data_IF_004789633481
#
_entry.id   IF_004789633481
#
_cell.length_a   1.000
_cell.length_b   1.000
_cell.length_c   1.000
_cell.angle_alpha   90.00
_cell.angle_beta   90.00
_cell.angle_gamma   90.00
#
_symmetry.space_group_name_H-M   'P 1'
#
loop_
_entity.id
_entity.type
_entity.pdbx_description
1 polymer ?
#
# COMPACT_ATOMS: atom_id res chain seq x y z
N UNK A 1 21.21 -9.81 9.56
CA UNK A 1 20.11 -8.71 10.39
C UNK A 1 19.06 -7.70 9.92
N UNK A 2 17.96 -7.50 10.66
CA UNK A 2 16.94 -8.00 10.20
C UNK A 2 16.65 -6.12 9.70
N UNK A 3 16.56 -5.41 8.59
CA UNK A 3 16.48 -4.28 8.07
C UNK A 3 14.89 -3.73 8.31
N UNK A 4 14.65 -3.09 9.06
CA UNK A 4 13.73 -2.29 9.74
C UNK A 4 13.28 -1.18 8.67
N UNK A 5 11.94 -0.85 8.01
CA UNK A 5 11.39 0.01 7.09
C UNK A 5 10.99 1.02 7.69
N UNK A 6 11.45 1.97 7.86
CA UNK A 6 11.15 2.98 8.23
C UNK A 6 9.62 3.96 7.97
N UNK A 7 8.24 3.84 9.19
CA UNK A 7 7.09 3.78 8.90
C UNK A 7 6.75 4.99 9.18
N UNK A 8 5.73 5.99 8.51
CA UNK A 8 5.73 7.10 8.61
C UNK A 8 4.09 7.07 9.28
N UNK A 9 3.56 6.95 11.02
CA UNK A 9 2.72 6.98 11.09
C UNK A 9 1.53 8.01 11.05
N UNK A 10 0.21 6.90 11.07
CA UNK A 10 -1.11 7.46 10.74
C UNK A 10 -1.21 9.10 11.86
N UNK A 11 -0.72 9.44 12.68
CA UNK A 11 -0.63 9.97 13.39
C UNK A 11 0.68 11.18 13.01
N UNK A 12 1.49 10.94 12.24
CA UNK A 12 2.56 11.49 11.91
C UNK A 12 2.49 12.59 10.74
N UNK A 13 1.17 11.60 9.70
CA UNK A 13 0.89 12.46 9.03
C UNK A 13 -0.35 13.13 8.54
N UNK A 14 -0.94 12.94 10.01
CA UNK A 14 -2.16 14.21 10.18
C UNK A 14 -3.41 12.86 10.06
N UNK A 15 -3.86 11.26 9.87
CA UNK A 15 -4.75 11.09 9.90
C UNK A 15 -5.95 11.42 10.71
N UNK A 16 -7.33 11.14 9.69
CA UNK A 16 -8.43 10.95 10.46
C UNK A 16 -8.75 9.96 11.03
N UNK A 17 -9.12 9.97 12.32
CA UNK A 17 -9.66 8.33 12.87
C UNK A 17 -10.44 7.60 12.02
N UNK A 18 -10.58 6.72 12.07
CA UNK A 18 -11.39 5.59 11.18
C UNK A 18 -12.62 6.47 11.55
N UNK A 19 -14.05 5.87 10.86
CA UNK A 19 -15.25 6.29 11.19
C UNK A 19 -15.59 4.62 12.24
N UNK A 20 -15.13 3.55 11.93
CA UNK A 20 -15.36 2.26 12.40
C UNK A 20 -13.79 1.62 12.80
N UNK A 21 -14.14 0.97 13.80
CA UNK A 21 -12.95 -0.24 14.12
C UNK A 21 -12.61 -0.99 12.47
N UNK A 22 -11.51 -1.31 12.00
CA UNK A 22 -11.58 -2.13 10.94
C UNK A 22 -11.88 -3.59 11.14
N UNK A 23 -12.20 -4.38 10.54
CA UNK A 23 -12.12 -6.17 10.84
C UNK A 23 -10.54 -6.35 10.81
N UNK A 24 -10.66 -7.25 11.38
CA UNK A 24 -9.03 -7.84 11.96
C UNK A 24 -8.63 -9.16 10.36
N UNK A 25 -7.54 -8.66 9.82
CA UNK A 25 -6.81 -10.05 9.17
C UNK A 25 -5.73 -10.96 10.26
N UNK A 26 -5.36 -11.96 10.65
CA UNK A 26 -5.01 -13.12 11.55
C UNK A 26 -3.67 -12.75 10.50
N UNK A 27 -3.56 -13.18 9.24
CA UNK A 27 -2.13 -13.34 8.58
C UNK A 27 -2.83 -13.47 7.05
N UNK A 28 -2.09 -12.16 6.31
CA UNK A 28 -2.46 -12.20 4.71
C UNK A 28 -1.87 -13.36 3.48
N UNK A 29 -2.41 -13.57 3.14
CA UNK A 29 -2.33 -14.62 2.26
C UNK A 29 -2.12 -14.24 1.06
N UNK A 30 -2.32 -12.88 0.91
CA UNK A 30 -2.19 -12.43 -0.44
C UNK A 30 -1.67 -10.88 0.09
N UNK A 31 -0.81 -10.53 -1.21
CA UNK A 31 -0.11 -8.63 -1.23
C UNK A 31 -0.89 -8.57 -2.70
N UNK A 32 -1.50 -7.30 -2.75
CA UNK A 32 -2.49 -6.58 -4.04
C UNK A 32 -1.65 -5.48 -3.68
N UNK A 33 -0.91 -5.63 -4.97
CA UNK A 33 -0.18 -3.99 -5.35
C UNK A 33 -1.31 -3.20 -6.12
N UNK A 34 -1.34 -1.54 -5.86
CA UNK A 34 -1.79 -0.65 -6.35
C UNK A 34 -1.18 0.38 -6.50
N UNK A 35 -1.04 1.28 -7.46
CA UNK A 35 -0.82 2.59 -7.58
C UNK A 35 -1.95 3.67 -7.48
N UNK A 36 -1.54 4.88 -6.65
CA UNK A 36 -2.78 6.21 -6.51
C UNK A 36 -3.44 6.70 -7.72
N UNK A 37 -2.95 6.68 -9.08
CA UNK A 37 -2.94 7.04 -9.79
C UNK A 37 -3.23 8.91 -9.36
N UNK A 38 -1.96 9.04 -8.95
CA UNK A 38 -2.27 10.46 -9.12
C UNK A 38 -0.64 11.26 -9.06
N UNK A 39 -0.20 12.70 -9.24
CA UNK A 39 0.99 13.01 -9.33
C UNK A 39 1.62 12.13 -8.47
N UNK A 40 2.55 12.21 -9.12
CA UNK A 40 3.98 11.70 -7.97
C UNK A 40 4.07 13.06 -6.90
N UNK A 41 4.80 12.51 -5.66
CA UNK A 41 5.33 13.56 -4.58
C UNK A 41 6.62 13.57 -4.68
N UNK A 42 7.36 15.01 -4.31
CA UNK A 42 8.89 14.59 -4.27
C UNK A 42 9.78 15.28 -3.02
N UNK A 43 8.55 15.59 -2.23
CA UNK A 43 9.22 16.38 -0.93
C UNK A 43 8.06 15.19 0.16
N UNK A 44 8.93 15.23 1.40
CA UNK A 44 8.04 14.64 2.57
C UNK A 44 6.47 15.51 2.59
N UNK A 45 7.06 16.97 2.63
CA UNK A 45 5.21 17.56 3.09
C UNK A 45 4.37 17.28 2.28
N UNK A 46 5.09 17.57 0.55
CA UNK A 46 4.40 16.99 -0.20
C UNK A 46 3.63 15.72 0.00
N UNK A 47 4.12 14.28 -0.20
CA UNK A 47 3.44 13.13 0.12
C UNK A 47 2.65 13.43 1.18
N UNK A 48 3.15 13.38 2.41
CA UNK A 48 2.29 13.92 3.64
C UNK A 48 0.64 14.76 2.85
N UNK A 49 1.02 15.48 2.51
CA UNK A 49 -0.41 15.71 1.83
C UNK A 49 -1.24 15.20 1.16
N UNK A 50 -0.52 14.35 0.12
CA UNK A 50 -1.30 13.44 -0.79
C UNK A 50 -1.69 12.54 0.09
N UNK A 51 -1.15 11.83 0.94
CA UNK A 51 -2.01 10.58 1.81
C UNK A 51 -2.68 11.48 2.45
N UNK A 52 -2.77 11.98 2.61
CA UNK A 52 -3.70 12.69 3.52
C UNK A 52 -5.62 13.37 2.82
N UNK A 53 -5.09 13.69 1.54
CA UNK A 53 -6.01 13.99 0.57
C UNK A 53 -6.69 12.77 0.09
N UNK A 54 -5.83 11.24 -0.11
CA UNK A 54 -6.33 10.43 -0.20
C UNK A 54 -7.07 9.68 0.42
N UNK A 55 -6.77 9.95 1.69
CA UNK A 55 -7.68 9.27 2.75
C UNK A 55 -9.18 10.52 2.53
N UNK A 56 -9.04 11.60 2.56
CA UNK A 56 -10.03 12.41 2.66
C UNK A 56 -11.02 11.92 1.61
N UNK A 57 -10.73 11.63 0.38
CA UNK A 57 -11.15 11.43 -0.46
C UNK A 57 -12.13 10.09 -0.56
N UNK A 58 -11.24 9.31 0.24
CA UNK A 58 -11.79 7.39 0.01
C UNK A 58 -12.95 7.80 1.36
N UNK A 59 -12.89 8.87 2.49
CA UNK A 59 -13.95 8.54 3.47
C UNK A 59 -15.10 9.93 3.32
N UNK A 60 -14.97 10.99 2.45
CA UNK A 60 -15.80 11.15 2.17
C UNK A 60 -16.85 11.13 0.90
N UNK A 61 -15.74 11.02 -0.32
CA UNK A 61 -16.14 11.29 -1.76
C UNK A 61 -16.80 9.28 -1.80
N UNK A 62 -16.02 8.38 -1.59
CA UNK A 62 -16.20 6.78 -1.81
C UNK A 62 -17.17 6.58 -0.09
N UNK A 63 -17.21 7.13 0.93
CA UNK A 63 -17.96 7.01 2.20
C UNK A 63 -17.13 5.85 2.83
N UNK A 64 -15.73 5.56 2.47
CA UNK A 64 -14.93 4.57 3.20
C UNK A 64 -15.04 4.87 4.74
N UNK A 65 -14.70 3.61 5.72
CA UNK A 65 -14.53 4.37 7.03
C UNK A 65 -12.68 4.84 7.20
N UNK A 66 -12.12 4.75 6.30
CA UNK A 66 -11.00 4.99 6.51
C UNK A 66 -10.38 5.13 4.81
N UNK A 67 -8.84 5.50 4.91
CA UNK A 67 -7.82 5.32 3.07
C UNK A 67 -7.95 3.75 3.24
N UNK A 68 -8.18 3.17 2.21
CA UNK A 68 -8.62 2.05 1.45
C UNK A 68 -7.47 0.84 1.62
N UNK A 69 -5.78 1.57 1.11
CA UNK A 69 -5.07 0.65 1.67
C UNK A 69 -4.42 0.45 3.11
N UNK A 70 -3.39 -0.49 3.15
CA UNK A 70 -2.77 -0.65 4.50
C UNK A 70 -1.56 0.25 4.51
N UNK A 71 -0.88 0.15 3.79
CA UNK A 71 0.77 0.47 3.21
C UNK A 71 0.55 2.04 2.00
N UNK A 72 1.12 2.50 2.20
CA UNK A 72 1.47 3.47 0.76
C UNK A 72 3.10 4.05 0.97
N UNK A 73 3.53 3.96 -0.36
CA UNK A 73 5.00 4.44 -0.34
C UNK A 73 5.27 5.09 -1.38
N UNK A 74 6.59 6.44 -1.24
CA UNK A 74 6.48 7.00 -1.88
C UNK A 74 8.01 6.56 -2.76
N UNK A 75 8.25 7.76 -3.81
CA UNK A 75 9.84 7.52 -4.51
C UNK A 75 10.47 7.47 -3.86
N UNK A 76 10.89 8.09 -2.89
CA UNK A 76 11.83 8.05 -2.32
C UNK A 76 12.10 6.95 -0.84
N UNK A 77 11.19 6.49 -1.00
CA UNK A 77 11.06 4.83 -0.24
C UNK A 77 10.20 4.79 1.06
N UNK A 78 9.56 6.61 1.48
CA UNK A 78 9.11 6.58 2.40
C UNK A 78 7.80 5.70 2.63
N UNK A 79 7.49 5.02 3.38
CA UNK A 79 6.44 4.05 4.08
C UNK A 79 5.69 4.95 4.99
N UNK A 80 4.51 5.00 4.53
CA UNK A 80 3.40 5.31 5.01
C UNK A 80 2.18 4.55 5.46
N UNK A 81 2.09 5.01 7.36
CA UNK A 81 0.74 3.79 7.84
C UNK A 81 -0.45 4.13 6.65
N UNK A 82 -1.42 3.35 6.34
CA UNK A 82 -2.86 3.24 5.89
C UNK A 82 -3.95 2.57 7.26
N UNK A 83 -4.13 1.87 6.87
CA UNK A 83 -4.70 1.00 7.70
C UNK A 83 -4.11 0.29 8.49
N UNK A 84 -3.15 -0.16 8.35
CA UNK A 84 -1.67 -0.98 8.85
C UNK A 84 -1.81 -2.12 8.96
N UNK A 85 -0.83 -3.20 9.77
CA UNK A 85 -0.96 -4.36 9.87
C UNK A 85 -2.21 -5.32 10.31
N UNK A 86 -2.77 -5.81 10.17
CA UNK A 86 -3.43 -6.87 10.53
C UNK A 86 -5.32 -6.24 10.17
N UNK A 87 -5.63 -5.06 9.70
CA UNK A 87 -6.71 -4.52 9.24
C UNK A 87 -6.93 -4.78 7.96
N UNK A 88 -8.54 -4.83 7.89
CA UNK A 88 -8.96 -5.26 6.37
C UNK A 88 -9.37 -4.10 5.56
N UNK A 89 -8.63 -4.09 4.50
CA UNK A 89 -8.78 -2.56 3.79
C UNK A 89 -9.95 -2.53 2.99
N UNK A 90 -9.75 -1.49 2.10
CA UNK A 90 -10.97 -1.28 1.08
C UNK A 90 -9.93 -0.96 0.27
N UNK A 91 -9.38 -1.86 -0.49
CA UNK A 91 -8.63 -1.52 -1.99
C UNK A 91 -8.79 -2.60 -2.67
N UNK A 92 -9.39 -3.36 -3.15
CA UNK A 92 -9.85 -4.23 -3.80
C UNK A 92 -10.96 -5.52 -3.31
N UNK A 93 -11.93 -5.06 -4.09
CA UNK A 93 -13.72 -5.32 -4.04
C UNK A 93 -13.54 -6.67 -4.00
N UNK A 94 -14.06 -7.53 -2.93
CA UNK A 94 -14.30 -8.64 -3.09
C UNK A 94 -12.88 -9.76 -2.94
N UNK A 95 -12.02 -8.90 -2.25
CA UNK A 95 -10.73 -9.67 -2.18
C UNK A 95 -9.98 -8.86 -1.15
N UNK A 96 -10.28 -8.07 0.11
CA UNK A 96 -10.08 -7.73 0.83
C UNK A 96 -9.92 -8.43 2.36
N UNK A 97 -10.12 -9.33 2.35
CA UNK A 97 -10.69 -9.71 3.84
C UNK A 97 -9.40 -11.04 3.84
N UNK A 98 -8.68 -11.17 2.92
CA UNK A 98 -7.16 -12.25 3.21
C UNK A 98 -6.12 -11.67 2.54
N UNK A 99 -6.39 -10.50 2.19
CA UNK A 99 -5.00 -9.48 1.40
C UNK A 99 -4.46 -8.06 1.86
N UNK A 100 -2.99 -7.67 1.64
CA UNK A 100 -2.78 -6.84 2.04
C UNK A 100 -2.62 -5.77 0.83
N UNK A 101 -2.93 -4.38 1.21
CA UNK A 101 -3.06 -3.38 -0.18
C UNK A 101 -2.27 -2.85 0.02
N UNK A 102 -0.91 -2.28 -1.09
CA UNK A 102 0.14 -1.63 -0.85
C UNK A 102 0.07 -0.86 -2.26
N UNK A 103 -0.21 0.64 -1.45
CA UNK A 103 -0.49 1.40 -2.72
C UNK A 103 0.83 2.44 -2.88
N UNK A 104 1.35 2.49 -4.25
CA UNK A 104 2.49 3.17 -4.84
C UNK A 104 2.11 4.63 -4.95
N UNK A 105 2.89 5.89 -4.63
CA UNK A 105 2.42 7.08 -4.66
C UNK A 105 2.91 8.00 -6.05
N UNK A 106 1.82 7.88 -7.14
CA UNK A 106 2.23 7.99 -8.61
C UNK A 106 1.16 7.43 -9.80
N UNK A 107 1.51 7.73 -10.74
CA UNK A 107 0.58 6.99 -11.77
C UNK A 107 1.81 5.74 -12.90
N UNK A 108 1.68 5.22 -12.49
CA UNK A 108 2.82 3.95 -13.26
C UNK A 108 2.12 3.31 -14.55
N UNK A 109 1.47 3.76 -15.23
CA UNK A 109 0.86 3.23 -16.43
C UNK A 109 2.31 3.80 -17.49
N UNK A 110 3.20 5.07 -17.56
CA UNK A 110 3.94 4.98 -18.70
C UNK A 110 5.40 4.92 -18.02
N UNK A 111 5.18 5.44 -16.53
CA UNK A 111 6.43 5.76 -15.68
C UNK A 111 6.79 4.56 -14.20
N UNK A 112 7.94 4.07 -14.71
CA UNK A 112 8.49 2.87 -13.93
C UNK A 112 8.59 3.30 -12.35
N UNK A 113 8.96 2.35 -10.99
CA UNK A 113 8.50 3.20 -10.00
C UNK A 113 9.83 3.37 -9.73
N UNK A 114 10.36 3.95 -8.69
CA UNK A 114 11.61 4.15 -8.14
C UNK A 114 12.44 2.53 -7.52
N UNK A 115 13.53 2.53 -7.55
CA UNK A 115 14.17 1.49 -7.00
C UNK A 115 14.10 1.45 -5.53
N UNK A 116 14.45 2.80 -5.28
CA UNK A 116 14.36 3.18 -3.42
C UNK A 116 12.81 2.62 -2.87
N UNK A 117 11.66 2.87 -3.76
CA UNK A 117 10.21 2.14 -3.52
C UNK A 117 9.96 0.78 -3.49
N UNK A 118 10.60 0.80 -4.59
CA UNK A 118 10.17 -0.91 -4.78
C UNK A 118 11.23 -1.94 -3.74
N UNK A 119 12.77 -1.33 -3.22
CA UNK A 119 13.79 -1.90 -1.70
C UNK A 119 13.08 -1.75 -0.70
N UNK A 120 11.91 -0.28 -0.55
CA UNK A 120 11.42 -0.18 0.73
C UNK A 120 9.94 -0.93 0.90
N UNK A 121 9.13 -1.63 0.00
CA UNK A 121 8.21 -2.36 -0.53
C UNK A 121 8.93 -4.00 -0.19
N UNK A 122 9.58 -3.89 -0.44
CA UNK A 122 10.47 -5.45 -0.57
C UNK A 122 10.62 -5.22 1.28
N UNK A 123 11.59 -4.75 1.74
CA UNK A 123 11.97 -4.37 3.28
C UNK A 123 10.37 -4.75 4.18
N UNK A 124 9.36 -3.89 3.48
CA UNK A 124 7.79 -4.11 4.48
C UNK A 124 7.32 -5.61 4.41
N UNK A 125 7.54 -6.08 2.89
CA UNK A 125 7.14 -7.65 2.96
C UNK A 125 7.96 -8.38 3.91
N UNK A 126 9.04 -8.22 4.15
CA UNK A 126 9.79 -9.48 4.69
C UNK A 126 9.43 -9.09 6.28
N UNK A 127 9.74 -7.48 6.57
CA UNK A 127 9.17 -7.03 8.01
C UNK A 127 8.12 -7.76 8.95
N UNK A 128 6.68 -8.06 7.41
CA UNK A 128 5.36 -8.34 7.64
C UNK A 128 5.31 -10.07 7.68
N UNK A 129 6.55 -10.62 6.95
CA UNK A 129 6.35 -12.14 6.99
C UNK A 129 7.24 -12.61 8.88
N UNK A 130 7.96 -11.78 8.85
CA UNK A 130 8.71 -11.80 9.97
C UNK A 130 8.00 -12.21 11.00
N UNK A 131 7.08 -10.80 11.46
CA UNK A 131 5.83 -10.67 12.00
C UNK A 131 4.75 -11.42 12.42
N UNK A 132 4.94 -12.03 11.05
CA UNK A 132 3.35 -13.08 11.11
C UNK A 132 2.47 -12.89 10.67
N UNK A 133 2.33 -11.26 9.94
CA UNK A 133 1.12 -10.48 9.65
C UNK A 133 0.81 -10.92 7.62
N UNK A 134 1.81 -11.72 7.45
CA UNK A 134 2.08 -12.08 6.09
C UNK A 134 2.72 -13.31 5.81
N UNK A 135 1.70 -14.25 5.43
CA UNK A 135 2.55 -15.41 5.32
C UNK A 135 3.49 -15.84 4.25
N UNK A 136 4.70 -16.42 4.51
CA UNK A 136 5.47 -16.94 4.02
C UNK A 136 5.61 -17.42 2.52
N UNK A 137 4.38 -17.64 2.25
CA UNK A 137 4.07 -18.10 0.49
C UNK A 137 3.01 -17.10 -0.01
N UNK A 138 2.97 -15.99 0.83
CA UNK A 138 2.17 -15.23 0.09
C UNK A 138 2.23 -15.24 -1.33
N UNK A 139 0.88 -15.02 -2.10
CA UNK A 139 0.47 -14.57 -3.25
C UNK A 139 0.83 -13.23 -3.71
N UNK A 140 1.44 -13.00 -4.21
CA UNK A 140 1.54 -11.22 -5.26
C UNK A 140 1.15 -11.33 -6.34
N UNK A 141 0.50 -9.98 -6.33
CA UNK A 141 -0.71 -9.97 -7.80
C UNK A 141 -0.34 -8.44 -7.35
N UNK A 142 -0.93 -7.56 -8.71
CA UNK A 142 -1.50 -6.48 -9.22
C UNK A 142 -3.06 -6.51 -8.84
N UNK A 143 -3.87 -5.31 -9.12
CA UNK A 143 -4.62 -5.07 -8.53
C UNK A 143 -5.60 -5.03 -9.77
N UNK A 144 -5.04 -5.72 -11.12
CA UNK A 144 -5.72 -5.72 -12.79
C UNK A 144 -5.75 -7.44 -12.32
N UNK A 145 -4.96 -8.21 -11.47
CA UNK A 145 -5.43 -9.50 -11.91
C UNK A 145 -6.99 -10.15 -11.14
N UNK A 146 -6.80 -9.03 -9.92
CA UNK A 146 -8.31 -9.49 -9.31
C UNK A 146 -9.64 -8.41 -9.54
N UNK A 147 -9.55 -7.38 -10.60
CA UNK A 147 -10.27 -6.77 -10.61
C UNK A 147 -9.90 -5.89 -12.13
N UNK A 148 -11.27 -5.34 -12.48
CA UNK A 148 -11.30 -4.53 -13.62
C UNK A 148 -10.75 -3.13 -13.80
N UNK A 149 -9.25 -3.12 -13.81
CA UNK A 149 -8.70 -2.12 -13.83
C UNK A 149 -7.11 -2.21 -14.36
N UNK A 150 -6.91 -1.13 -14.83
CA UNK A 150 -5.19 -0.91 -15.09
C UNK A 150 -4.25 -0.66 -13.99
N UNK A 151 -4.67 -0.72 -12.97
CA UNK A 151 -4.08 -0.72 -11.63
C UNK A 151 -3.48 -1.73 -11.32
N UNK A 152 -1.79 -1.56 -11.14
CA UNK A 152 -1.12 -0.69 -10.70
C UNK A 152 -0.48 0.09 -11.79
N UNK A 153 -0.92 -0.14 -13.02
CA UNK A 153 -0.04 0.59 -14.32
C UNK A 153 1.02 -0.39 -14.98
N UNK A 154 0.79 -0.43 -16.55
CA UNK A 154 1.55 -0.75 -17.01
C UNK A 154 2.89 -1.17 -16.60
N UNK A 155 3.82 -0.25 -16.16
CA UNK A 155 5.20 -0.49 -16.27
C UNK A 155 5.45 -0.70 -14.18
N UNK A 156 4.52 -0.42 -13.37
CA UNK A 156 4.90 -1.22 -12.14
C UNK A 156 4.23 -2.26 -12.38
N UNK A 157 3.37 -2.76 -13.13
CA UNK A 157 2.87 -4.28 -13.08
C UNK A 157 4.22 -4.72 -13.87
N UNK A 158 4.62 -4.74 -14.69
CA UNK A 158 5.70 -5.57 -15.18
C UNK A 158 6.83 -5.65 -14.20
N UNK A 159 7.27 -5.32 -13.24
CA UNK A 159 8.42 -5.57 -12.00
C UNK A 159 7.88 -5.81 -11.13
N UNK A 160 6.48 -6.22 -10.64
CA UNK A 160 5.82 -6.57 -10.04
C UNK A 160 6.80 -8.17 -8.95
N UNK A 161 7.37 -8.99 -9.53
CA UNK A 161 8.10 -9.60 -9.27
C UNK A 161 9.51 -9.60 -8.44
N UNK A 162 10.10 -8.62 -8.77
CA UNK A 162 11.34 -7.92 -8.16
C UNK A 162 10.97 -8.00 -6.59
N UNK A 163 9.66 -7.41 -6.09
CA UNK A 163 9.18 -7.48 -5.04
C UNK A 163 8.89 -8.53 -3.98
N UNK A 164 8.95 -9.82 -4.75
CA UNK A 164 9.23 -10.99 -3.79
C UNK A 164 10.50 -11.78 -3.71
N UNK A 165 11.40 -11.72 -4.74
CA UNK A 165 12.54 -11.99 -4.78
C UNK A 165 13.86 -12.10 -3.82
N UNK A 166 13.79 -12.52 -3.75
CA UNK A 166 15.07 -12.62 -2.58
C UNK A 166 16.82 -12.04 -2.69
#
# INVERSE_FOLDING_TARGET
MATTVEIVSRQQWGAAPPKQVPEKISCAQRVIIHHTDTPSCSSRSECVSRVASIQRGHMTERKWDDIGYNFLVAADGTVFEGRGWGAVGAHAKGNNHDSLGIAFLGNFKSEAPSCEALASVKQLLQSGMSQGFIKPQFSLCGHRDVGDTECPGAKLYGVLQQLKST
#
